data_IF_273098456730
#
_entry.id   IF_273098456730
#
_cell.length_a   1.000
_cell.length_b   1.000
_cell.length_c   1.000
_cell.angle_alpha   90.00
_cell.angle_beta   90.00
_cell.angle_gamma   90.00
#
_symmetry.space_group_name_H-M   'P 1'
#
loop_
_entity.id
_entity.type
_entity.pdbx_description
1 polymer ?
#
# COMPACT_ATOMS: atom_id res chain seq x y z
N UNK A 1 -6.79 -20.12 -2.28
CA UNK A 1 -7.31 -18.82 -2.23
C UNK A 1 -7.72 -18.25 -0.42
N UNK A 2 -7.20 -16.87 0.04
CA UNK A 2 -7.63 -16.49 1.34
C UNK A 2 -7.95 -15.24 1.20
N UNK A 3 -8.40 -15.10 2.39
CA UNK A 3 -8.74 -13.80 2.53
C UNK A 3 -7.52 -12.96 2.16
N UNK A 4 -8.08 -11.86 1.27
CA UNK A 4 -6.64 -10.52 0.99
C UNK A 4 -6.15 -11.20 -0.36
N UNK A 5 -6.50 -12.13 -0.98
CA UNK A 5 -6.44 -12.27 -2.26
C UNK A 5 -6.88 -11.83 -3.17
N UNK A 6 -6.43 -10.67 -4.15
CA UNK A 6 -6.97 -10.42 -5.64
C UNK A 6 -6.59 -11.12 -6.64
N UNK A 7 -8.40 -11.39 -6.81
CA UNK A 7 -8.45 -12.46 -8.17
C UNK A 7 -8.99 -11.77 -9.18
N UNK A 8 -8.81 -12.24 -10.23
CA UNK A 8 -9.18 -11.55 -11.58
C UNK A 8 -9.30 -12.88 -12.39
N UNK A 9 -10.39 -12.42 -13.11
CA UNK A 9 -11.09 -13.57 -13.92
C UNK A 9 -12.67 -13.34 -14.87
N UNK A 10 -12.87 -14.37 -15.20
CA UNK A 10 -14.43 -14.19 -15.98
C UNK A 10 -15.66 -14.28 -15.41
N UNK A 11 -15.96 -13.58 -15.11
CA UNK A 11 -17.00 -13.44 -14.36
C UNK A 11 -18.72 -13.95 -15.59
N UNK A 12 -19.91 -14.41 -14.86
CA UNK A 12 -21.34 -14.12 -15.33
C UNK A 12 -22.04 -13.42 -14.66
N UNK A 13 -23.42 -12.88 -15.22
CA UNK A 13 -24.28 -12.20 -14.20
C UNK A 13 -24.93 -13.66 -13.37
N UNK A 14 -26.08 -13.11 -12.44
CA UNK A 14 -26.48 -13.83 -11.77
C UNK A 14 -27.68 -14.58 -12.45
N UNK A 15 -28.15 -15.83 -12.42
CA UNK A 15 -29.16 -16.18 -13.07
C UNK A 15 -30.25 -16.12 -12.65
N UNK A 16 -31.25 -16.61 -12.40
CA UNK A 16 -32.93 -16.68 -11.94
C UNK A 16 -32.52 -17.57 -10.65
N UNK A 17 -33.23 -16.77 -9.42
CA UNK A 17 -32.94 -17.03 -8.10
C UNK A 17 -31.47 -16.95 -7.56
N UNK A 18 -30.48 -16.25 -8.63
CA UNK A 18 -29.03 -15.88 -7.96
C UNK A 18 -29.05 -14.30 -7.16
N UNK A 19 -28.03 -13.74 -6.51
CA UNK A 19 -28.13 -12.22 -6.25
C UNK A 19 -26.79 -12.05 -6.44
N UNK A 20 -25.83 -12.62 -6.31
CA UNK A 20 -24.39 -12.14 -7.35
C UNK A 20 -24.00 -12.62 -8.22
N UNK A 21 -22.77 -11.99 -8.96
CA UNK A 21 -22.16 -12.58 -9.87
C UNK A 21 -21.09 -13.63 -9.70
N UNK A 22 -20.93 -14.96 -10.45
CA UNK A 22 -20.61 -15.75 -10.09
C UNK A 22 -19.11 -15.70 -10.94
N UNK A 23 -18.02 -16.14 -10.42
CA UNK A 23 -17.34 -16.61 -11.31
C UNK A 23 -16.83 -17.85 -11.41
N UNK A 24 -16.46 -17.88 -12.97
CA UNK A 24 -16.42 -18.98 -13.54
C UNK A 24 -14.90 -19.56 -13.74
N UNK A 25 -13.82 -18.28 -14.06
CA UNK A 25 -12.72 -18.88 -14.45
C UNK A 25 -11.91 -18.04 -13.46
N UNK A 26 -11.01 -18.53 -13.01
CA UNK A 26 -9.75 -17.32 -12.15
C UNK A 26 -8.68 -17.29 -13.81
N UNK A 27 -8.70 -16.83 -13.76
CA UNK A 27 -7.12 -15.86 -14.94
C UNK A 27 -6.01 -15.80 -13.92
N UNK A 28 -5.91 -14.50 -12.97
CA UNK A 28 -5.12 -14.65 -12.27
C UNK A 28 -5.04 -14.47 -10.37
N UNK A 29 -4.25 -14.05 -9.87
CA UNK A 29 -4.13 -14.72 -8.04
C UNK A 29 -3.05 -13.58 -7.94
N UNK A 30 -2.85 -12.47 -7.26
CA UNK A 30 -2.51 -11.12 -6.91
C UNK A 30 -1.41 -10.75 -8.13
N UNK A 31 -2.20 -10.51 -9.26
CA UNK A 31 -1.55 -10.01 -10.73
C UNK A 31 -0.57 -10.90 -11.13
N UNK A 32 -1.15 -12.20 -10.77
CA UNK A 32 0.35 -13.64 -11.58
C UNK A 32 -0.66 -15.01 -11.56
N UNK A 33 0.16 -15.68 -12.59
CA UNK A 33 -1.07 -16.93 -12.60
C UNK A 33 -0.88 -17.72 -11.76
N UNK A 34 -2.19 -18.15 -11.63
CA UNK A 34 -2.62 -19.12 -10.31
C UNK A 34 -1.69 -20.66 -10.14
N UNK A 35 -1.13 -20.73 -10.79
CA UNK A 35 -0.36 -22.07 -10.68
C UNK A 35 1.22 -21.20 -9.83
N UNK A 36 1.60 -20.17 -9.89
CA UNK A 36 2.55 -19.88 -8.84
C UNK A 36 1.85 -19.24 -7.25
N UNK A 37 0.84 -19.17 -7.94
CA UNK A 37 0.31 -19.12 -5.83
C UNK A 37 0.29 -20.10 -5.14
N UNK A 38 0.82 -21.53 -5.84
CA UNK A 38 0.50 -22.62 -4.92
C UNK A 38 1.79 -22.67 -3.90
N UNK A 39 2.64 -22.23 -4.62
CA UNK A 39 4.50 -22.56 -4.34
C UNK A 39 4.87 -21.17 -3.43
N UNK A 40 4.36 -20.52 -3.19
CA UNK A 40 4.24 -19.59 -2.12
C UNK A 40 4.35 -19.61 -0.71
N UNK A 41 5.57 -19.34 -0.65
CA UNK A 41 5.93 -18.99 0.99
C UNK A 41 4.80 -18.17 1.85
N UNK A 42 3.80 -18.41 2.70
CA UNK A 42 3.21 -17.65 3.82
C UNK A 42 3.76 -16.02 4.32
N UNK A 43 3.11 -15.37 4.60
CA UNK A 43 3.59 -14.10 4.85
C UNK A 43 4.31 -14.50 6.48
N UNK A 44 3.35 -15.07 7.05
CA UNK A 44 3.57 -15.52 8.84
C UNK A 44 4.82 -16.61 8.66
N UNK A 45 5.71 -17.18 7.45
CA UNK A 45 6.47 -17.67 7.84
C UNK A 45 8.19 -17.51 7.09
N UNK A 46 7.70 -15.80 7.04
CA UNK A 46 8.70 -15.17 6.38
C UNK A 46 9.57 -14.85 7.72
N UNK A 47 11.14 -15.24 7.34
CA UNK A 47 12.11 -14.48 8.51
C UNK A 47 12.03 -12.85 8.17
N UNK A 48 11.83 -12.15 9.22
CA UNK A 48 11.87 -10.83 9.69
C UNK A 48 13.53 -10.19 9.49
N UNK A 49 13.53 -9.43 8.92
CA UNK A 49 14.44 -8.15 8.84
C UNK A 49 14.45 -6.69 9.26
N UNK A 50 15.46 -6.32 9.09
CA UNK A 50 15.60 -5.01 9.53
C UNK A 50 15.28 -4.25 8.46
N UNK A 51 15.22 -2.89 8.23
CA UNK A 51 15.21 -2.67 6.91
C UNK A 51 16.59 -2.04 6.28
N UNK A 52 16.90 -2.60 5.09
CA UNK A 52 18.26 -2.77 4.69
C UNK A 52 18.23 -1.68 3.68
N UNK A 53 17.31 -1.46 2.90
CA UNK A 53 16.81 -0.68 1.74
C UNK A 53 15.82 0.62 2.53
N UNK A 54 16.69 2.15 1.81
CA UNK A 54 16.11 3.59 2.70
C UNK A 54 15.24 3.27 1.34
N UNK A 55 14.04 4.25 1.57
CA UNK A 55 12.92 4.90 0.94
C UNK A 55 13.15 6.33 0.99
N UNK A 56 13.78 6.68 -0.36
CA UNK A 56 14.29 8.53 -0.39
C UNK A 56 13.65 8.66 -0.41
N UNK A 57 13.35 10.32 0.65
CA UNK A 57 11.62 10.89 0.28
C UNK A 57 12.08 12.39 -0.48
N UNK A 58 13.56 12.56 -0.07
CA UNK A 58 13.63 14.07 -1.37
C UNK A 58 13.18 13.90 -2.41
N UNK A 59 12.11 14.92 -2.47
CA UNK A 59 11.77 15.31 -4.38
C UNK A 59 12.34 16.83 -4.48
N UNK A 60 13.62 17.22 -4.66
CA UNK A 60 13.73 18.44 -5.27
C UNK A 60 13.78 19.57 -4.06
N UNK A 61 14.64 20.53 -4.08
CA UNK A 61 15.21 21.21 -3.24
C UNK A 61 13.76 21.99 -2.35
N UNK A 62 12.59 22.07 -2.79
CA UNK A 62 11.54 23.01 -2.63
C UNK A 62 10.82 22.27 -1.27
N UNK A 63 10.82 21.41 -1.27
CA UNK A 63 10.20 19.81 -0.40
C UNK A 63 10.65 19.58 0.92
N UNK A 64 10.92 20.48 2.18
CA UNK A 64 12.04 20.85 2.65
C UNK A 64 11.63 19.69 4.33
N UNK A 65 10.17 19.14 4.06
CA UNK A 65 9.91 18.13 4.97
C UNK A 65 10.42 16.96 4.55
N UNK A 66 10.18 16.45 3.53
CA UNK A 66 10.68 15.61 2.87
C UNK A 66 12.25 15.25 3.17
N UNK A 67 13.16 16.14 2.96
CA UNK A 67 14.75 16.21 3.13
C UNK A 67 15.17 16.23 4.94
N UNK A 68 14.12 16.82 5.97
CA UNK A 68 14.19 16.60 6.95
C UNK A 68 14.00 15.13 7.71
N UNK A 69 12.86 14.80 6.80
CA UNK A 69 13.03 13.06 6.85
C UNK A 69 14.07 12.06 6.77
N UNK A 70 14.42 12.37 5.86
CA UNK A 70 15.82 11.79 5.45
C UNK A 70 16.86 11.95 6.20
N UNK A 71 17.35 13.02 6.52
CA UNK A 71 18.08 13.70 7.55
C UNK A 71 17.79 13.06 8.86
N UNK A 72 17.12 13.17 9.56
CA UNK A 72 16.59 12.90 10.98
C UNK A 72 16.07 11.73 11.12
N UNK A 73 15.00 11.54 10.69
CA UNK A 73 14.50 9.77 10.28
C UNK A 73 14.28 8.69 9.16
N UNK A 74 15.39 8.71 8.60
CA UNK A 74 15.33 8.01 7.22
C UNK A 74 14.26 6.90 7.46
N UNK A 75 13.55 6.32 6.45
CA UNK A 75 12.81 5.40 6.51
C UNK A 75 13.14 4.62 5.54
N UNK A 76 12.79 2.71 5.70
CA UNK A 76 13.37 2.08 4.49
C UNK A 76 11.98 1.01 4.47
N UNK A 77 12.57 0.11 3.16
CA UNK A 77 11.66 -1.02 2.88
C UNK A 77 11.89 -2.31 4.51
N UNK A 78 9.97 -1.72 4.74
CA UNK A 78 9.76 -2.89 6.16
C UNK A 78 9.65 -2.05 7.35
N UNK A 79 10.47 -0.42 7.17
CA UNK A 79 10.24 -0.01 8.43
C UNK A 79 8.55 0.13 8.92
N UNK A 80 9.09 -0.19 10.44
CA UNK A 80 7.27 0.58 11.21
C UNK A 80 7.52 1.78 12.07
N UNK A 81 7.05 2.65 11.47
CA UNK A 81 7.12 4.20 11.71
C UNK A 81 5.88 4.72 12.65
N UNK A 82 5.83 5.44 14.23
CA UNK A 82 4.75 6.30 14.41
C UNK A 82 4.87 7.91 14.21
N UNK A 83 4.16 8.46 13.39
CA UNK A 83 3.97 10.20 13.34
C UNK A 83 3.41 10.49 14.79
N UNK A 84 4.18 10.78 15.82
CA UNK A 84 3.27 11.55 16.78
C UNK A 84 3.10 13.19 16.71
N UNK A 85 1.71 13.60 16.56
CA UNK A 85 0.94 15.02 15.99
C UNK A 85 0.24 15.51 16.88
N UNK A 86 0.37 16.70 17.74
CA UNK A 86 -0.66 17.13 18.10
C UNK A 86 -1.87 17.46 17.34
N UNK A 87 -3.23 17.74 17.40
CA UNK A 87 -4.29 18.60 16.61
C UNK A 87 -3.53 19.92 15.79
N UNK A 88 -3.96 19.66 13.99
CA UNK A 88 -3.80 20.96 13.37
C UNK A 88 -2.03 21.37 13.52
N UNK A 89 -1.42 20.28 13.69
CA UNK A 89 0.11 20.55 13.11
C UNK A 89 0.63 20.14 12.00
N UNK A 90 -0.19 19.84 10.81
CA UNK A 90 -0.27 19.57 9.60
C UNK A 90 0.35 17.69 9.56
N UNK A 91 0.01 17.18 9.64
CA UNK A 91 -0.05 15.63 10.08
C UNK A 91 -0.29 15.07 8.50
N UNK A 92 -1.47 15.79 8.26
CA UNK A 92 -2.20 15.26 6.85
C UNK A 92 -1.35 15.62 5.65
N UNK A 93 -0.62 17.21 5.55
CA UNK A 93 0.23 17.38 4.84
C UNK A 93 1.67 16.96 4.93
N UNK A 94 2.02 16.92 5.71
CA UNK A 94 3.25 15.61 5.66
C UNK A 94 2.98 13.94 5.65
N UNK A 95 1.89 13.73 5.89
CA UNK A 95 1.63 11.98 5.10
C UNK A 95 1.46 12.41 3.43
N UNK A 96 0.93 13.63 3.20
CA UNK A 96 0.70 13.80 1.62
C UNK A 96 1.76 13.74 0.94
N UNK A 97 2.92 14.43 1.50
CA UNK A 97 4.28 14.51 1.41
C UNK A 97 5.26 13.37 1.39
N UNK A 98 5.12 12.21 2.06
CA UNK A 98 5.32 11.08 2.23
C UNK A 98 5.14 10.70 0.88
N UNK A 99 3.50 10.01 0.86
CA UNK A 99 2.83 9.85 -0.46
C UNK A 99 3.13 9.84 -1.64
N UNK A 100 3.84 11.55 -2.18
CA UNK A 100 4.06 11.70 -3.45
C UNK A 100 5.47 11.90 -3.52
N UNK A 101 6.09 11.32 -2.51
CA UNK A 101 7.96 11.51 -2.57
C UNK A 101 8.01 9.83 -2.74
N UNK A 102 7.19 8.80 -1.92
CA UNK A 102 7.19 7.50 -2.94
C UNK A 102 6.60 7.47 -4.06
N UNK A 103 5.85 8.21 -4.38
CA UNK A 103 4.85 7.64 -5.87
C UNK A 103 6.38 8.25 -7.04
N UNK A 104 6.75 9.54 -6.46
CA UNK A 104 7.60 9.69 -7.48
C UNK A 104 9.03 8.93 -7.77
N UNK A 105 9.74 8.71 -6.16
CA UNK A 105 11.31 8.00 -6.24
C UNK A 105 11.08 6.67 -6.37
N UNK A 106 9.87 5.97 -5.80
CA UNK A 106 9.64 4.37 -5.80
C UNK A 106 8.44 4.36 -6.38
N UNK A 107 8.57 4.27 -7.74
CA UNK A 107 7.24 3.61 -8.64
C UNK A 107 6.96 2.04 -8.21
N UNK A 108 7.64 1.20 -8.20
CA UNK A 108 7.89 -0.22 -7.90
C UNK A 108 7.20 -0.36 -6.46
N UNK A 109 6.89 0.46 -5.96
CA UNK A 109 6.15 0.29 -4.23
C UNK A 109 4.86 0.67 -4.22
N UNK A 110 3.86 -0.29 -3.94
CA UNK A 110 2.25 -0.38 -3.94
C UNK A 110 2.11 0.77 -3.14
N UNK A 111 1.36 1.56 -3.27
CA UNK A 111 1.52 2.48 -2.15
C UNK A 111 -0.33 2.58 -1.80
N UNK A 112 -0.38 2.54 -0.83
CA UNK A 112 -2.07 2.54 -0.06
C UNK A 112 -1.84 3.60 0.91
N UNK A 113 -3.07 4.03 0.55
CA UNK A 113 -3.27 5.20 1.74
C UNK A 113 -4.57 4.97 2.56
N UNK A 114 -4.93 4.08 3.84
CA UNK A 114 -6.05 3.94 4.57
C UNK A 114 -6.37 5.36 5.14
N UNK A 115 -7.52 5.36 5.41
CA UNK A 115 -8.45 6.86 6.33
C UNK A 115 -9.06 6.10 7.01
N UNK A 116 -9.22 6.07 7.84
CA UNK A 116 -10.28 5.27 8.98
C UNK A 116 -11.15 6.77 10.23
N UNK A 117 -11.92 7.26 10.25
CA UNK A 117 -12.86 7.98 10.82
C UNK A 117 -12.16 9.08 10.32
N UNK A 118 -11.82 9.77 9.24
CA UNK A 118 -11.40 10.66 8.87
C UNK A 118 -12.86 11.67 8.14
N UNK A 119 -13.00 13.04 8.26
CA UNK A 119 -13.83 13.32 7.79
C UNK A 119 -13.83 13.90 6.36
N UNK A 120 -15.10 13.62 5.72
CA UNK A 120 -15.44 13.66 4.33
C UNK A 120 -14.69 14.34 3.22
N UNK A 121 -14.55 15.37 3.68
CA UNK A 121 -13.92 16.52 3.26
C UNK A 121 -12.48 16.30 2.91
N UNK A 122 -12.11 15.66 3.78
CA UNK A 122 -9.94 14.75 3.50
C UNK A 122 -9.86 13.61 2.86
N UNK A 123 -10.86 12.99 2.35
CA UNK A 123 -10.76 11.90 1.97
C UNK A 123 -11.10 12.31 -0.04
N UNK A 124 -11.70 13.68 -0.61
CA UNK A 124 -11.74 14.01 -1.61
C UNK A 124 -10.51 14.82 -2.16
#
# INVERSE_FOLDING_TARGET
>A
LRTGDTVSGQIRPPKEGERYFALIKVEAINFEAPETSREKIFFDNLTPLYPDEQLKMEVGPENISARVIDLVTPIGKGQRALIVAPPRTGKTVLLQTIANSITENHPEVTLIVLLIDERPEEVT
#
